data_IF_887661858313
#
_entry.id   IF_887661858313
#
_cell.length_a   1.000
_cell.length_b   1.000
_cell.length_c   1.000
_cell.angle_alpha   90.00
_cell.angle_beta   90.00
_cell.angle_gamma   90.00
#
_symmetry.space_group_name_H-M   'P 1'
#
loop_
_entity.id
_entity.type
_entity.pdbx_description
1 polymer ?
#
# COMPACT_ATOMS: atom_id res chain seq x y z
N UNK A 1 56.63 9.26 -23.21
CA UNK A 1 55.73 10.19 -22.52
C UNK A 1 55.20 9.46 -22.52
N UNK A 2 54.77 8.35 -21.97
CA UNK A 2 53.71 6.94 -21.83
C UNK A 2 53.16 7.39 -19.63
N UNK A 3 54.24 7.37 -19.24
CA UNK A 3 53.76 7.62 -17.37
C UNK A 3 52.61 8.61 -16.81
N UNK A 4 52.74 9.53 -17.57
CA UNK A 4 51.76 10.70 -16.63
C UNK A 4 50.21 10.33 -17.44
N UNK A 5 50.17 9.51 -18.45
CA UNK A 5 48.38 9.64 -19.23
C UNK A 5 47.83 8.47 -17.89
N UNK A 6 49.05 7.55 -17.35
CA UNK A 6 47.94 5.77 -16.88
C UNK A 6 48.08 6.72 -15.05
N UNK A 7 48.57 7.49 -14.21
CA UNK A 7 48.38 8.08 -12.96
C UNK A 7 46.76 8.95 -13.11
N UNK A 8 47.09 10.00 -14.19
CA UNK A 8 45.22 10.43 -14.54
C UNK A 8 44.47 9.93 -14.40
N UNK A 9 44.17 8.72 -14.63
CA UNK A 9 43.31 7.55 -15.03
C UNK A 9 42.80 6.87 -13.79
N UNK A 10 43.93 6.71 -13.15
CA UNK A 10 43.77 5.60 -11.96
C UNK A 10 43.40 7.03 -10.35
N UNK A 11 43.47 7.81 -10.34
CA UNK A 11 43.34 9.15 -9.54
C UNK A 11 41.94 9.77 -10.35
N UNK A 12 41.53 9.59 -11.09
CA UNK A 12 40.36 9.78 -11.39
C UNK A 12 39.39 8.93 -11.11
N UNK A 13 39.75 7.52 -11.49
CA UNK A 13 38.51 6.56 -10.69
C UNK A 13 38.61 6.59 -9.21
N UNK A 14 39.53 6.81 -8.99
CA UNK A 14 40.04 6.48 -7.29
C UNK A 14 39.17 7.56 -6.61
N UNK A 15 38.65 8.70 -7.21
CA UNK A 15 37.60 9.96 -6.90
C UNK A 15 36.21 10.05 -7.06
N UNK A 16 36.27 9.09 -8.00
CA UNK A 16 34.74 8.64 -8.38
C UNK A 16 34.11 7.46 -7.47
N UNK A 17 35.26 6.82 -7.44
CA UNK A 17 34.88 5.59 -6.10
C UNK A 17 34.29 6.49 -4.76
N UNK A 18 35.26 7.60 -4.26
CA UNK A 18 35.69 8.42 -2.99
C UNK A 18 34.02 8.75 -3.08
N UNK A 19 33.43 9.73 -4.04
CA UNK A 19 32.25 10.52 -4.18
C UNK A 19 31.14 9.15 -4.02
N UNK A 20 31.12 8.16 -4.97
CA UNK A 20 30.44 6.85 -4.30
C UNK A 20 30.35 6.35 -3.11
N UNK A 21 30.96 5.94 -2.62
CA UNK A 21 31.52 6.09 -0.86
C UNK A 21 30.22 6.88 0.04
N UNK A 22 30.62 8.19 -0.45
CA UNK A 22 29.86 9.64 0.20
C UNK A 22 28.63 9.20 0.05
N UNK A 23 28.36 9.05 -1.36
CA UNK A 23 26.92 9.33 -1.76
C UNK A 23 26.12 7.88 -1.24
N UNK A 24 26.88 6.54 -0.99
CA UNK A 24 26.19 5.37 -0.67
C UNK A 24 26.14 5.96 0.98
N UNK A 25 27.05 6.31 1.69
CA UNK A 25 27.01 6.76 2.99
C UNK A 25 25.56 7.74 3.61
N UNK A 26 25.66 8.65 2.55
CA UNK A 26 24.85 9.44 3.02
C UNK A 26 23.20 9.13 3.12
N UNK A 27 22.72 8.43 1.67
CA UNK A 27 21.86 7.11 1.94
C UNK A 27 21.37 6.34 3.03
N UNK A 28 22.68 5.58 3.33
CA UNK A 28 22.58 5.06 4.40
C UNK A 28 22.56 5.33 5.84
N UNK A 29 22.44 6.80 6.25
CA UNK A 29 22.98 7.45 7.08
C UNK A 29 21.23 8.51 7.37
N UNK A 30 20.39 8.61 5.83
CA UNK A 30 19.26 9.16 6.03
C UNK A 30 18.38 7.95 6.23
N UNK A 31 18.37 6.96 5.96
CA UNK A 31 17.94 5.36 5.76
C UNK A 31 17.75 5.07 7.80
N UNK A 32 18.65 5.02 7.92
CA UNK A 32 18.72 4.90 9.72
C UNK A 32 18.42 6.47 10.77
N UNK A 33 18.57 7.32 9.94
CA UNK A 33 17.68 8.50 10.96
C UNK A 33 16.62 8.17 10.75
N UNK A 34 15.58 8.47 9.76
CA UNK A 34 14.18 7.98 9.57
C UNK A 34 13.70 6.44 10.33
N UNK A 35 14.19 5.62 10.10
CA UNK A 35 14.82 4.43 10.98
C UNK A 35 14.34 4.52 12.13
N UNK A 36 15.21 5.45 12.90
CA UNK A 36 15.16 5.31 14.32
C UNK A 36 13.97 6.50 15.27
N UNK A 37 13.95 7.76 14.06
CA UNK A 37 13.08 8.69 14.63
C UNK A 37 11.81 8.30 15.06
N UNK A 38 11.39 7.27 14.31
CA UNK A 38 10.03 6.85 14.38
C UNK A 38 9.64 6.21 15.09
N UNK A 39 10.65 5.45 15.81
CA UNK A 39 10.69 4.43 17.42
C UNK A 39 10.58 5.10 18.71
N UNK A 40 11.45 6.44 18.29
CA UNK A 40 11.84 7.52 19.38
C UNK A 40 10.65 8.59 19.76
N UNK A 41 9.91 8.70 18.63
CA UNK A 41 8.99 10.06 18.94
C UNK A 41 7.25 9.51 18.89
N UNK A 42 7.32 8.03 18.58
CA UNK A 42 6.01 7.42 19.33
C UNK A 42 5.98 7.50 20.61
N UNK A 43 6.71 7.48 21.51
CA UNK A 43 6.90 7.57 23.05
C UNK A 43 6.74 8.72 23.56
N UNK A 44 6.76 10.18 22.82
CA UNK A 44 6.86 11.66 23.40
C UNK A 44 5.64 12.13 22.76
N UNK A 45 4.82 11.50 22.15
CA UNK A 45 3.49 12.27 21.50
C UNK A 45 2.88 12.48 22.78
N UNK A 46 2.80 12.61 23.75
CA UNK A 46 1.44 12.59 24.91
C UNK A 46 0.97 14.44 25.20
N UNK A 47 1.63 15.34 24.48
CA UNK A 47 1.35 16.47 25.17
C UNK A 47 1.23 17.44 23.61
N UNK A 48 0.54 17.96 23.29
CA UNK A 48 0.09 19.08 22.96
C UNK A 48 -1.15 19.31 21.98
N UNK A 49 -2.11 19.54 22.81
CA UNK A 49 -3.61 19.94 22.14
C UNK A 49 -4.11 21.53 22.11
N UNK A 50 -3.12 22.49 21.47
CA UNK A 50 -3.25 23.27 20.78
C UNK A 50 -3.11 23.42 19.05
N UNK A 51 -3.93 23.18 18.24
CA UNK A 51 -4.03 24.06 17.43
C UNK A 51 -5.18 23.48 16.28
N UNK A 52 -6.62 23.38 16.54
CA UNK A 52 -7.84 23.28 15.46
C UNK A 52 -7.30 24.22 14.40
N UNK A 53 -6.96 25.45 14.24
CA UNK A 53 -6.70 26.20 12.88
C UNK A 53 -5.12 26.01 12.15
N UNK A 54 -4.38 25.19 12.70
CA UNK A 54 -3.50 24.68 12.14
C UNK A 54 -3.48 23.65 11.29
N UNK A 55 -4.25 22.64 11.57
CA UNK A 55 -4.55 21.07 11.38
C UNK A 55 -4.88 21.27 9.26
N UNK A 56 -5.69 22.56 9.25
CA UNK A 56 -5.87 22.96 8.11
C UNK A 56 -4.61 23.59 6.80
N UNK A 57 -4.11 24.10 7.40
CA UNK A 57 -2.42 24.27 6.93
C UNK A 57 -2.28 23.46 6.35
N UNK A 58 -1.52 22.58 7.87
CA UNK A 58 -0.34 21.14 7.57
C UNK A 58 -1.25 20.59 6.30
N UNK A 59 -2.65 20.49 6.64
CA UNK A 59 -3.57 19.56 5.29
C UNK A 59 -3.49 19.97 3.83
N UNK A 60 -3.61 21.34 3.47
CA UNK A 60 -3.39 21.73 2.30
C UNK A 60 -1.60 21.85 2.10
N UNK A 61 -1.16 22.19 3.13
CA UNK A 61 0.86 22.25 2.83
C UNK A 61 1.09 20.70 2.50
N UNK A 62 0.31 19.51 2.73
CA UNK A 62 0.82 18.25 2.78
C UNK A 62 0.62 17.98 1.10
N UNK A 63 -0.75 18.23 0.98
CA UNK A 63 -1.24 18.02 -0.55
C UNK A 63 -0.40 19.07 -1.32
N UNK A 64 -0.38 19.98 -1.29
CA UNK A 64 0.13 21.03 -2.51
C UNK A 64 1.07 21.47 -2.61
N UNK A 65 2.30 21.02 -1.74
CA UNK A 65 3.68 21.22 -1.90
C UNK A 65 4.63 20.34 -1.51
N UNK A 66 4.29 19.79 -0.13
CA UNK A 66 5.12 18.65 0.15
C UNK A 66 5.13 17.07 -0.67
N UNK A 67 3.95 16.69 -0.71
CA UNK A 67 4.13 15.58 -1.40
C UNK A 67 4.62 15.59 -3.17
N UNK A 68 4.33 16.71 -3.71
CA UNK A 68 4.41 17.00 -4.96
C UNK A 68 5.90 17.51 -5.28
N UNK A 69 6.26 17.70 -4.54
CA UNK A 69 7.95 17.96 -4.64
C UNK A 69 9.02 16.83 -3.77
N UNK A 70 8.56 16.67 -2.93
CA UNK A 70 9.19 14.88 -2.74
C UNK A 70 9.07 13.68 -4.22
N UNK A 71 8.30 13.81 -4.84
CA UNK A 71 8.15 13.09 -5.93
C UNK A 71 9.19 13.63 -6.91
N UNK A 72 9.38 15.06 -7.25
CA UNK A 72 9.89 15.43 -8.19
C UNK A 72 11.34 14.88 -7.37
N UNK A 73 11.41 15.54 -6.43
CA UNK A 73 13.15 15.16 -5.80
C UNK A 73 13.44 13.61 -6.25
N UNK A 74 12.93 12.72 -5.97
CA UNK A 74 12.72 11.32 -5.82
C UNK A 74 12.70 10.96 -7.62
N UNK A 75 12.55 11.68 -8.26
CA UNK A 75 12.04 11.55 -9.35
C UNK A 75 13.07 12.07 -10.21
N UNK A 76 14.09 13.04 -9.94
CA UNK A 76 15.11 13.87 -10.05
C UNK A 76 16.53 12.89 -9.88
N UNK A 77 16.31 12.53 -8.51
CA UNK A 77 17.79 11.54 -8.15
C UNK A 77 17.58 10.55 -8.95
N UNK A 78 16.62 9.10 -8.81
CA UNK A 78 16.17 8.50 -9.82
C UNK A 78 17.00 8.50 -11.46
N UNK A 79 16.71 9.95 -11.64
CA UNK A 79 17.11 10.02 -13.07
C UNK A 79 18.59 10.19 -13.37
N UNK A 80 19.26 11.12 -12.42
CA UNK A 80 20.57 10.88 -12.19
C UNK A 80 21.63 9.54 -12.61
N UNK A 81 20.63 8.93 -11.26
CA UNK A 81 21.11 7.30 -11.15
C UNK A 81 20.60 6.82 -12.37
N UNK A 82 20.21 6.74 -13.27
CA UNK A 82 19.75 5.73 -14.34
C UNK A 82 21.15 5.48 -15.30
N UNK A 83 21.14 4.14 -15.24
CA UNK A 83 22.59 3.17 -15.46
C UNK A 83 23.33 4.07 -16.72
N UNK A 84 22.82 4.17 -17.85
CA UNK A 84 23.13 4.52 -19.23
C UNK A 84 24.17 5.94 -18.60
N UNK A 85 23.08 6.79 -18.41
CA UNK A 85 23.50 8.38 -18.39
C UNK A 85 24.66 8.75 -16.99
N UNK A 86 24.56 7.92 -15.96
CA UNK A 86 25.10 7.36 -14.90
C UNK A 86 27.18 6.92 -15.30
N UNK A 87 26.90 5.71 -15.66
CA UNK A 87 28.01 5.10 -16.82
C UNK A 87 28.83 6.27 -17.44
N UNK A 88 28.11 7.10 -18.31
CA UNK A 88 28.81 8.54 -19.25
C UNK A 88 29.09 9.16 -18.50
N UNK A 89 28.96 9.90 -17.12
CA UNK A 89 28.94 11.30 -16.38
C UNK A 89 29.34 10.58 -14.68
N UNK A 90 29.66 9.75 -14.63
CA UNK A 90 29.63 9.50 -13.00
C UNK A 90 29.72 10.55 -12.06
N UNK A 91 31.14 11.58 -12.01
CA UNK A 91 31.36 12.45 -10.89
C UNK A 91 30.43 13.52 -11.17
N UNK A 92 30.26 14.34 -11.96
CA UNK A 92 28.83 15.45 -12.19
C UNK A 92 27.19 14.64 -11.70
N UNK A 93 27.21 13.48 -11.87
CA UNK A 93 25.52 13.10 -11.40
C UNK A 93 25.88 12.40 -10.11
N UNK A 94 26.90 11.86 -9.58
CA UNK A 94 26.71 11.67 -7.65
C UNK A 94 27.08 13.02 -7.16
N UNK A 95 27.85 14.15 -7.32
CA UNK A 95 27.93 15.34 -7.07
C UNK A 95 26.64 15.78 -7.29
N UNK A 96 25.70 15.74 -8.09
CA UNK A 96 24.25 16.40 -8.19
C UNK A 96 23.38 15.63 -6.63
N UNK A 97 23.44 14.06 -7.34
CA UNK A 97 23.12 13.64 -5.95
C UNK A 97 23.46 13.84 -4.41
N UNK A 98 24.58 13.76 -4.39
CA UNK A 98 24.99 14.09 -2.98
C UNK A 98 24.34 15.59 -2.31
N UNK A 99 24.33 16.81 -3.41
CA UNK A 99 23.64 18.02 -3.31
C UNK A 99 22.21 18.42 -2.95
N UNK A 100 21.26 17.41 -3.55
CA UNK A 100 20.05 16.87 -3.45
C UNK A 100 19.52 16.00 -2.26
N UNK A 101 20.16 15.42 -1.14
CA UNK A 101 20.23 14.72 -0.24
C UNK A 101 19.43 15.37 1.07
N UNK A 102 20.22 16.46 1.79
CA UNK A 102 19.86 17.32 2.66
C UNK A 102 18.64 17.65 2.50
N UNK A 103 18.12 18.18 1.10
CA UNK A 103 17.02 18.66 0.63
C UNK A 103 15.92 17.69 1.18
N UNK A 104 16.32 16.65 0.56
CA UNK A 104 15.23 15.52 0.29
C UNK A 104 14.98 15.36 2.35
N UNK A 105 15.89 14.83 3.04
CA UNK A 105 16.29 14.73 4.48
C UNK A 105 14.88 15.73 5.04
N UNK A 106 15.29 17.18 4.92
CA UNK A 106 14.49 18.31 5.25
C UNK A 106 12.92 17.99 4.95
N UNK A 107 12.47 17.11 3.81
CA UNK A 107 11.73 17.33 3.08
C UNK A 107 10.92 16.24 3.82
N UNK A 108 11.28 14.98 4.41
CA UNK A 108 11.00 13.88 4.67
C UNK A 108 10.77 14.15 6.37
N UNK A 109 11.29 15.34 6.32
CA UNK A 109 11.09 15.49 8.65
C UNK A 109 9.95 16.22 8.49
N UNK A 110 9.79 17.34 7.27
CA UNK A 110 8.55 18.06 7.10
C UNK A 110 7.47 17.01 7.01
N UNK A 111 7.21 16.46 6.41
CA UNK A 111 6.18 15.50 6.05
C UNK A 111 5.51 14.55 7.31
N UNK A 112 6.69 14.62 7.84
CA UNK A 112 6.65 13.22 9.22
C UNK A 112 6.01 14.42 9.86
N UNK A 113 6.54 15.72 10.38
CA UNK A 113 6.41 16.51 11.43
C UNK A 113 4.50 16.90 10.96
N UNK A 114 4.45 17.21 9.94
CA UNK A 114 2.82 17.49 9.10
C UNK A 114 2.22 16.65 9.88
N UNK A 115 2.19 15.49 9.24
CA UNK A 115 1.20 14.36 9.79
C UNK A 115 0.96 13.93 11.07
N UNK A 116 2.53 14.29 12.07
CA UNK A 116 2.40 14.05 13.47
C UNK A 116 1.12 15.02 14.10
N UNK A 117 0.95 16.41 13.33
CA UNK A 117 0.24 17.50 13.82
C UNK A 117 -1.37 16.74 13.29
N UNK A 118 -1.34 16.07 11.98
CA UNK A 118 -2.79 15.85 11.72
C UNK A 118 -3.42 14.71 12.43
N UNK A 119 -2.53 13.56 12.36
CA UNK A 119 -2.47 12.46 13.30
C UNK A 119 -2.16 12.05 15.02
N UNK A 120 -2.65 12.57 15.64
CA UNK A 120 -1.63 12.44 17.22
C UNK A 120 -2.64 11.23 17.65
N UNK A 121 -1.42 10.81 18.49
CA UNK A 121 -1.73 9.45 19.08
C UNK A 121 -3.42 9.06 19.75
N UNK A 122 -3.97 9.90 20.52
CA UNK A 122 -5.16 10.08 20.77
C UNK A 122 -5.80 9.57 19.62
N UNK A 123 -6.00 9.76 18.72
CA UNK A 123 -6.81 9.30 17.53
C UNK A 123 -6.93 7.78 17.66
N UNK A 124 -6.25 7.12 18.12
CA UNK A 124 -6.23 5.82 17.63
C UNK A 124 -6.51 5.19 18.71
N UNK A 125 -6.65 6.07 20.14
CA UNK A 125 -7.51 5.41 21.48
C UNK A 125 -9.06 5.99 21.56
N UNK A 126 -9.49 7.15 20.95
CA UNK A 126 -10.40 7.80 20.98
C UNK A 126 -12.03 7.06 20.23
N UNK A 127 -12.89 6.24 20.53
CA UNK A 127 -13.60 5.41 19.79
C UNK A 127 -14.76 6.58 19.57
N UNK A 128 -14.10 7.83 18.91
CA UNK A 128 -15.40 8.70 18.56
C UNK A 128 -16.02 8.97 18.01
N UNK A 129 -17.38 8.45 17.51
CA UNK A 129 -18.64 7.95 16.85
C UNK A 129 -19.18 9.10 16.08
N UNK A 130 -18.96 10.35 16.85
CA UNK A 130 -19.59 11.56 15.87
C UNK A 130 -18.86 12.15 15.37
N UNK A 131 -18.14 12.17 14.54
CA UNK A 131 -17.21 12.97 13.57
C UNK A 131 -17.94 13.12 12.09
N UNK A 132 -19.49 12.73 11.81
CA UNK A 132 -20.30 13.19 10.22
C UNK A 132 -19.96 14.49 9.99
N UNK A 133 -19.68 15.73 10.90
CA UNK A 133 -19.26 16.95 9.75
C UNK A 133 -17.48 17.19 10.19
N UNK A 134 -16.83 16.44 10.43
CA UNK A 134 -15.80 16.79 10.12
C UNK A 134 -14.78 16.79 8.97
N UNK A 135 -15.59 16.31 7.83
CA UNK A 135 -14.76 16.42 6.69
C UNK A 135 -13.80 15.75 6.21
N UNK A 136 -12.73 16.63 5.96
CA UNK A 136 -11.35 16.16 5.81
C UNK A 136 -10.54 15.52 7.26
N UNK A 137 -10.93 15.63 8.03
CA UNK A 137 -10.65 15.08 9.23
C UNK A 137 -11.54 14.63 10.05
N UNK A 138 -12.24 13.64 9.52
CA UNK A 138 -12.88 12.12 9.85
C UNK A 138 -11.65 11.36 10.31
N UNK A 139 -12.08 10.73 11.80
CA UNK A 139 -10.94 9.49 11.92
C UNK A 139 -10.26 8.89 11.03
N UNK A 140 -11.25 7.99 10.30
CA UNK A 140 -11.63 7.07 8.99
C UNK A 140 -10.22 7.46 8.22
N UNK A 141 -10.40 8.88 7.61
CA UNK A 141 -9.12 9.60 6.65
C UNK A 141 -7.88 9.65 7.41
N UNK A 142 -7.87 10.04 8.76
CA UNK A 142 -6.35 10.32 9.53
C UNK A 142 -6.03 9.19 9.64
N UNK A 143 -6.90 8.12 10.14
CA UNK A 143 -6.11 6.73 10.54
C UNK A 143 -5.91 6.24 8.56
N UNK A 144 -6.40 6.08 7.53
CA UNK A 144 -5.68 5.89 6.64
C UNK A 144 -4.67 6.83 5.75
N UNK A 145 -4.21 7.66 5.89
CA UNK A 145 -3.19 9.12 5.85
C UNK A 145 -2.26 8.42 6.48
N UNK A 146 -2.20 8.17 7.96
CA UNK A 146 -1.64 7.87 8.82
C UNK A 146 -0.50 6.15 8.41
N UNK A 147 -1.73 6.11 8.10
CA UNK A 147 -1.28 4.21 7.49
C UNK A 147 -0.43 4.30 5.52
N UNK A 148 -0.78 5.25 4.89
CA UNK A 148 -0.18 5.62 3.66
C UNK A 148 1.01 6.16 3.90
N UNK A 149 1.00 6.88 4.99
CA UNK A 149 2.92 7.62 5.46
C UNK A 149 3.33 6.93 5.73
N UNK A 150 2.97 6.23 6.69
CA UNK A 150 3.67 4.39 7.23
C UNK A 150 4.12 3.94 6.24
N UNK A 151 3.08 3.52 5.00
CA UNK A 151 3.84 2.44 3.60
C UNK A 151 4.93 3.60 2.53
N UNK A 152 4.51 5.02 2.60
CA UNK A 152 5.68 5.73 1.66
C UNK A 152 7.04 6.18 2.73
N UNK A 153 6.67 6.02 3.94
CA UNK A 153 8.24 5.63 4.70
C UNK A 153 9.25 5.07 4.47
N UNK A 154 7.97 3.91 4.90
CA UNK A 154 8.80 2.71 4.07
C UNK A 154 9.33 2.28 2.63
N UNK A 155 8.78 2.82 1.46
CA UNK A 155 8.89 2.94 0.01
C UNK A 155 10.37 3.52 0.03
N UNK A 156 10.30 4.54 0.64
CA UNK A 156 11.50 5.62 0.49
C UNK A 156 12.69 4.99 1.30
N UNK A 157 12.89 3.93 2.58
CA UNK A 157 14.14 3.44 2.93
C UNK A 157 14.88 2.41 1.94
N UNK A 158 13.53 2.00 1.48
CA UNK A 158 13.83 0.78 0.12
C UNK A 158 13.91 1.05 -0.82
N UNK A 159 13.82 2.92 -0.95
CA UNK A 159 14.25 3.36 -2.15
C UNK A 159 15.82 3.92 -1.79
N UNK A 160 16.16 4.32 -0.94
CA UNK A 160 17.92 4.66 -0.36
C UNK A 160 18.43 3.55 -0.40
N UNK A 161 17.69 2.23 0.80
CA UNK A 161 18.34 1.16 0.27
C UNK A 161 19.16 0.88 -0.91
N UNK A 162 18.57 0.51 -2.25
CA UNK A 162 18.28 0.09 -3.17
C UNK A 162 19.07 1.27 -4.16
N UNK A 163 18.99 2.54 -3.84
CA UNK A 163 20.20 3.51 -4.61
C UNK A 163 21.39 3.37 -3.75
N UNK A 164 21.55 3.02 -3.27
CA UNK A 164 22.91 2.82 -2.62
C UNK A 164 23.48 1.44 -2.67
N UNK A 165 22.79 0.19 -3.09
CA UNK A 165 22.83 -1.07 -3.68
C UNK A 165 23.58 -0.76 -5.57
N UNK A 166 22.81 0.20 -5.96
CA UNK A 166 23.23 0.26 -7.33
C UNK A 166 24.11 0.81 -7.80
N UNK A 167 24.92 1.96 -6.86
CA UNK A 167 26.16 2.53 -6.90
C UNK A 167 27.23 1.70 -6.58
N UNK A 168 26.80 0.50 -5.99
CA UNK A 168 27.71 -0.68 -5.23
C UNK A 168 28.35 -1.26 -6.21
N UNK A 169 27.16 -1.95 -6.76
CA UNK A 169 26.88 -2.70 -8.10
C UNK A 169 27.74 -2.47 -9.41
N UNK A 170 27.48 -1.21 -9.46
CA UNK A 170 28.10 0.03 -10.80
C UNK A 170 29.19 -0.23 -10.49
N UNK A 171 30.45 -0.91 -9.70
CA UNK A 171 31.48 -0.49 -8.73
C UNK A 171 32.17 1.23 -9.07
N UNK A 172 30.96 1.60 -8.61
CA UNK A 172 31.39 3.37 -8.30
C UNK A 172 31.37 3.49 -7.30
N UNK A 173 31.90 2.74 -6.58
CA UNK A 173 32.07 2.93 -4.73
C UNK A 173 33.21 1.58 -4.43
N UNK A 174 33.94 2.16 -3.27
CA UNK A 174 34.90 1.04 -3.04
C UNK A 174 34.38 -0.34 -2.08
N UNK A 175 33.42 -0.24 -2.11
CA UNK A 175 32.77 -1.20 -1.63
C UNK A 175 31.88 -1.77 -2.66
N UNK A 176 32.13 -3.24 -3.42
CA UNK A 176 31.58 -4.01 -4.38
C UNK A 176 30.62 -4.72 -3.38
N UNK A 177 29.41 -5.00 -4.27
CA UNK A 177 28.47 -5.95 -3.74
C UNK A 177 28.72 -7.39 -5.05
N UNK A 178 28.62 -7.89 -4.91
CA UNK A 178 28.45 -9.20 -5.75
C UNK A 178 27.17 -9.46 -5.55
N UNK A 179 26.48 -9.56 -6.82
CA UNK A 179 25.59 -9.94 -7.03
C UNK A 179 25.33 -11.49 -6.73
N UNK A 180 24.81 -12.55 -6.45
CA UNK A 180 24.58 -14.18 -6.83
C UNK A 180 24.40 -14.08 -7.97
N UNK A 181 24.96 -14.84 -9.03
CA UNK A 181 24.27 -14.76 -10.72
C UNK A 181 22.67 -15.30 -10.54
N UNK A 182 22.04 -14.38 -10.84
CA UNK A 182 21.04 -14.72 -11.09
C UNK A 182 20.30 -14.18 -12.77
N UNK A 183 20.05 -14.57 -14.33
CA UNK A 183 20.75 -14.13 -15.51
C UNK A 183 19.67 -12.96 -15.73
N UNK A 184 18.58 -12.18 -15.07
CA UNK A 184 17.68 -11.31 -15.26
C UNK A 184 17.02 -10.30 -14.37
N UNK A 185 17.60 -10.47 -12.97
CA UNK A 185 17.38 -9.68 -12.09
C UNK A 185 17.98 -7.99 -11.88
N UNK A 186 19.30 -7.85 -12.59
CA UNK A 186 20.28 -6.53 -12.52
C UNK A 186 19.60 -5.25 -12.57
N UNK A 187 18.57 -5.30 -13.26
CA UNK A 187 18.16 -3.86 -14.24
C UNK A 187 16.97 -3.26 -13.35
N UNK A 188 15.80 -4.28 -12.36
CA UNK A 188 14.93 -3.83 -12.15
C UNK A 188 14.75 -3.35 -10.58
N UNK A 189 15.51 -3.24 -9.86
CA UNK A 189 15.35 -2.71 -8.08
C UNK A 189 15.38 -1.41 -8.19
N UNK A 190 16.09 -0.60 -8.42
CA UNK A 190 15.87 0.79 -8.01
C UNK A 190 14.43 0.87 -8.92
N UNK A 191 14.68 1.04 -10.21
CA UNK A 191 13.05 1.64 -10.86
C UNK A 191 11.52 0.69 -10.39
N UNK A 192 12.13 -0.28 -9.67
CA UNK A 192 10.69 -0.79 -8.85
C UNK A 192 10.47 -0.11 -7.45
N UNK A 193 11.54 -0.08 -6.55
CA UNK A 193 11.52 0.96 -5.57
C UNK A 193 11.44 2.39 -5.75
N UNK A 194 11.31 2.88 -6.87
CA UNK A 194 10.93 3.75 -7.35
C UNK A 194 9.71 4.14 -7.46
N UNK A 195 9.28 2.99 -8.24
CA UNK A 195 8.01 3.51 -8.96
C UNK A 195 7.06 2.53 -7.55
N UNK A 196 7.31 2.41 -6.47
CA UNK A 196 6.73 2.02 -5.68
C UNK A 196 6.73 3.08 -4.51
N UNK A 197 7.79 4.22 -4.03
CA UNK A 197 7.25 5.23 -3.36
C UNK A 197 6.37 6.42 -4.12
N UNK A 198 6.54 6.42 -5.61
CA UNK A 198 5.45 7.28 -6.58
C UNK A 198 4.07 6.83 -6.24
N UNK A 199 4.18 5.52 -6.42
CA UNK A 199 3.09 5.08 -6.41
C UNK A 199 2.15 5.81 -4.83
N UNK A 200 2.67 5.25 -3.73
CA UNK A 200 2.50 5.78 -2.27
C UNK A 200 2.18 7.69 -2.44
N UNK A 201 3.20 8.02 -2.82
CA UNK A 201 2.70 9.59 -2.44
C UNK A 201 1.51 9.97 -3.62
N UNK A 202 1.38 9.19 -5.33
CA UNK A 202 0.44 9.30 -5.89
C UNK A 202 -0.88 9.13 -5.19
N UNK A 203 -1.25 7.77 -4.17
CA UNK A 203 -1.86 7.43 -3.34
C UNK A 203 -2.39 8.67 -2.38
N UNK A 204 -1.56 9.11 -1.97
CA UNK A 204 -1.89 10.03 -0.70
C UNK A 204 -2.33 11.70 -1.21
N UNK A 205 -1.54 11.82 -2.72
CA UNK A 205 -2.46 12.79 -3.15
C UNK A 205 -3.93 12.58 -3.48
N UNK A 206 -4.19 11.40 -4.64
CA UNK A 206 -5.24 11.15 -4.43
C UNK A 206 -6.18 11.06 -3.34
N UNK A 207 -5.74 10.43 -1.97
CA UNK A 207 -6.63 10.73 -0.85
C UNK A 207 -7.02 12.06 -0.62
N UNK A 208 -6.04 13.08 -0.88
CA UNK A 208 -5.90 14.52 -0.66
C UNK A 208 -7.33 15.17 -1.14
N UNK A 209 -6.96 14.44 -2.52
CA UNK A 209 -8.43 15.34 -3.54
C UNK A 209 -10.03 14.05 -3.17
N UNK A 210 -9.94 13.19 -3.10
CA UNK A 210 -10.75 12.29 -3.52
C UNK A 210 -11.80 12.80 -2.14
N UNK A 211 -13.18 11.90 -2.21
CA UNK A 211 -14.31 11.70 -1.39
C UNK A 211 -14.03 10.69 -0.24
N UNK A 212 -14.64 10.75 0.65
CA UNK A 212 -14.49 9.32 2.10
C UNK A 212 -14.66 7.98 0.93
N UNK A 213 -15.87 8.16 0.02
CA UNK A 213 -16.32 7.22 -0.93
C UNK A 213 -14.59 6.71 -1.50
N UNK A 214 -14.16 7.22 -2.31
CA UNK A 214 -12.56 7.32 -2.81
C UNK A 214 -11.77 6.53 -2.35
N UNK A 215 -11.41 7.28 -1.17
CA UNK A 215 -10.92 6.90 -0.37
C UNK A 215 -11.03 5.08 0.21
N UNK A 216 -12.89 4.69 0.59
CA UNK A 216 -13.01 3.84 0.92
C UNK A 216 -12.41 2.45 0.20
N UNK A 217 -13.43 3.15 -1.31
CA UNK A 217 -12.70 2.07 -2.26
C UNK A 217 -11.21 1.85 -2.73
N UNK A 218 -10.43 2.64 -2.65
CA UNK A 218 -9.14 2.57 -2.95
C UNK A 218 -8.29 1.34 -1.49
N UNK A 219 -8.77 1.70 -0.71
CA UNK A 219 -8.68 0.38 0.60
C UNK A 219 -8.73 -0.78 0.36
N UNK A 220 -10.31 -0.85 -0.25
CA UNK A 220 -10.52 -2.23 -0.46
C UNK A 220 -10.01 -2.47 -1.75
N UNK A 221 -9.76 -2.34 -2.73
CA UNK A 221 -9.66 -2.35 -3.63
C UNK A 221 -8.89 -3.70 -4.19
N UNK A 222 -7.72 -3.64 -3.24
CA UNK A 222 -6.84 -5.09 -2.97
C UNK A 222 -7.45 -6.34 -2.54
N UNK A 223 -8.55 -6.06 -1.51
CA UNK A 223 -9.16 -7.54 -1.32
C UNK A 223 -10.35 -7.52 -1.94
N UNK A 224 -10.99 -6.81 -3.26
CA UNK A 224 -11.74 -7.08 -3.96
C UNK A 224 -11.19 -8.03 -5.14
N UNK A 225 -9.92 -6.99 -5.46
CA UNK A 225 -9.23 -8.15 -6.39
C UNK A 225 -8.78 -9.73 -5.78
N UNK A 226 -8.41 -9.97 -4.61
CA UNK A 226 -8.11 -11.13 -4.06
C UNK A 226 -9.66 -12.13 -3.94
N UNK A 227 -10.85 -11.46 -3.84
CA UNK A 227 -12.15 -12.02 -4.13
C UNK A 227 -12.17 -12.50 -5.37
N UNK A 228 -11.44 -12.09 -6.51
CA UNK A 228 -11.17 -12.52 -7.64
C UNK A 228 -10.68 -13.74 -7.99
N UNK A 229 -9.16 -13.58 -7.06
CA UNK A 229 -8.57 -14.51 -7.26
C UNK A 229 -8.59 -15.28 -6.57
N UNK A 230 -9.94 -15.18 -5.73
CA UNK A 230 -10.03 -16.63 -4.68
C UNK A 230 -11.29 -17.72 -5.81
N UNK A 231 -11.77 -16.90 -6.37
CA UNK A 231 -12.97 -17.13 -7.22
C UNK A 231 -12.57 -17.99 -8.17
N UNK A 232 -11.40 -17.66 -8.84
CA UNK A 232 -10.32 -18.26 -9.91
C UNK A 232 -10.04 -19.52 -9.41
N UNK A 233 -9.09 -19.52 -7.87
CA UNK A 233 -8.72 -20.68 -7.28
C UNK A 233 -9.52 -21.55 -6.90
N UNK A 234 -10.85 -21.30 -6.35
CA UNK A 234 -11.78 -22.23 -5.82
C UNK A 234 -12.18 -22.92 -7.36
N UNK A 235 -12.40 -22.21 -8.15
CA UNK A 235 -13.18 -23.04 -9.48
C UNK A 235 -12.24 -24.10 -10.03
N UNK A 236 -10.58 -23.14 -9.71
CA UNK A 236 -9.87 -24.52 -10.75
C UNK A 236 -9.48 -25.80 -9.38
N UNK A 237 -9.43 -25.93 -8.14
CA UNK A 237 -9.70 -26.81 -7.32
C UNK A 237 -10.72 -27.97 -7.44
N UNK A 238 -11.83 -27.55 -7.47
CA UNK A 238 -12.79 -28.48 -8.31
C UNK A 238 -13.08 -28.98 -9.35
N UNK A 239 -12.89 -28.25 -10.17
CA UNK A 239 -12.96 -28.51 -11.61
C UNK A 239 -11.51 -29.75 -12.44
N UNK A 240 -11.93 -30.68 -12.67
CA UNK A 240 -10.80 -32.09 -12.70
C UNK A 240 -10.55 -31.73 -14.14
N UNK A 241 -10.45 -30.58 -15.21
CA UNK A 241 -9.57 -30.20 -16.29
C UNK A 241 -9.25 -29.04 -16.58
N UNK A 242 -9.71 -28.00 -15.42
CA UNK A 242 -9.02 -26.73 -15.32
C UNK A 242 -7.49 -26.73 -15.47
N UNK A 243 -7.19 -25.73 -15.65
CA UNK A 243 -5.67 -25.20 -15.56
C UNK A 243 -5.29 -24.85 -14.10
N UNK A 244 -4.33 -25.12 -13.47
CA UNK A 244 -4.26 -24.84 -12.37
C UNK A 244 -3.73 -23.80 -12.29
N UNK A 245 -4.20 -22.64 -10.89
CA UNK A 245 -3.78 -21.21 -10.45
C UNK A 245 -2.13 -21.01 -10.68
N UNK A 246 -2.45 -22.08 -9.70
CA UNK A 246 -0.51 -22.21 -9.17
C UNK A 246 -0.12 -23.45 -9.18
N UNK A 247 1.49 -23.16 -9.59
CA UNK A 247 2.25 -24.90 -8.89
C UNK A 247 1.69 -25.67 -8.38
N UNK A 248 2.13 -25.19 -7.34
CA UNK A 248 1.33 -25.83 -5.92
C UNK A 248 0.06 -26.35 -5.64
N UNK A 249 -0.79 -25.50 -6.64
CA UNK A 249 -2.57 -26.52 -6.37
C UNK A 249 -2.66 -27.60 -6.38
N UNK A 250 -3.32 -28.06 -5.85
CA UNK A 250 -3.67 -29.44 -5.61
C UNK A 250 -5.21 -29.53 -5.84
N UNK A 251 -6.08 -30.45 -6.59
CA UNK A 251 -7.16 -30.43 -6.83
C UNK A 251 -7.93 -31.43 -5.87
N UNK A 252 -9.18 -31.54 -5.07
CA UNK A 252 -10.11 -31.50 -4.60
C UNK A 252 -10.13 -33.48 -5.54
N UNK A 253 -10.79 -34.44 -5.03
CA UNK A 253 -10.48 -35.32 -4.65
C UNK A 253 -11.96 -36.28 -4.06
N UNK A 254 -12.12 -35.67 -2.76
CA UNK A 254 -13.22 -36.08 -1.85
C UNK A 254 -14.28 -35.81 -2.34
N UNK A 255 -15.51 -36.74 -2.91
CA UNK A 255 -16.53 -35.98 -3.19
C UNK A 255 -17.32 -34.93 -2.17
N UNK A 256 -17.38 -34.81 -0.61
CA UNK A 256 -17.84 -34.09 0.15
C UNK A 256 -17.50 -33.07 0.18
N UNK A 257 -15.76 -32.76 0.35
CA UNK A 257 -15.39 -31.43 -0.23
C UNK A 257 -15.69 -31.03 -1.10
N UNK A 258 -15.45 -31.67 -2.23
CA UNK A 258 -16.01 -31.18 -3.67
C UNK A 258 -17.05 -30.38 -3.33
N UNK A 259 -18.13 -30.70 -3.06
CA UNK A 259 -19.80 -30.75 -2.80
C UNK A 259 -20.00 -29.17 -1.88
N UNK A 260 -19.22 -29.34 -0.40
CA UNK A 260 -19.19 -28.19 0.09
C UNK A 260 -18.53 -26.96 -0.55
N UNK A 261 -17.36 -27.06 -1.11
CA UNK A 261 -16.76 -26.33 -1.93
C UNK A 261 -17.62 -25.36 -3.36
N UNK A 262 -17.92 -26.45 -3.87
CA UNK A 262 -19.37 -26.00 -4.58
C UNK A 262 -20.40 -25.21 -3.86
N UNK A 263 -20.41 -25.47 -2.74
CA UNK A 263 -22.08 -24.07 -2.03
C UNK A 263 -21.31 -22.81 -1.66
N UNK A 264 -19.68 -22.63 -1.76
CA UNK A 264 -19.03 -21.82 -1.00
C UNK A 264 -18.84 -20.75 -2.62
N UNK A 265 -18.97 -21.43 -3.43
CA UNK A 265 -18.68 -20.21 -4.99
C UNK A 265 -19.59 -19.53 -5.25
N UNK A 266 -21.15 -19.71 -5.19
CA UNK A 266 -22.40 -19.02 -5.25
C UNK A 266 -21.95 -18.07 -4.62
N UNK A 267 -21.66 -18.37 -3.00
CA UNK A 267 -20.90 -16.94 -2.21
C UNK A 267 -20.16 -16.40 -2.26
N UNK A 268 -19.49 -16.93 -2.38
CA UNK A 268 -17.66 -15.38 -3.53
C UNK A 268 -17.95 -14.95 -4.41
N UNK A 269 -19.17 -15.44 -5.54
CA UNK A 269 -19.58 -14.83 -6.83
C UNK A 269 -20.57 -13.55 -6.19
N UNK A 270 -21.37 -13.81 -4.99
CA UNK A 270 -22.31 -12.83 -4.65
C UNK A 270 -21.48 -11.32 -4.01
N UNK A 271 -20.44 -11.77 -3.21
CA UNK A 271 -19.61 -11.18 -2.07
C UNK A 271 -18.88 -9.89 -3.32
N UNK A 272 -18.14 -11.11 -4.43
CA UNK A 272 -17.91 -10.13 -5.80
C UNK A 272 -18.95 -9.38 -6.37
N UNK A 273 -19.83 -9.32 -6.75
CA UNK A 273 -20.88 -8.70 -7.07
C UNK A 273 -21.28 -7.72 -6.67
N UNK A 274 -21.28 -7.65 -4.93
CA UNK A 274 -21.67 -6.45 -4.06
C UNK A 274 -20.57 -5.79 -4.11
N UNK A 275 -19.51 -5.90 -3.83
CA UNK A 275 -18.17 -5.07 -4.02
C UNK A 275 -18.18 -4.45 -5.33
N UNK A 276 -18.42 -4.92 -6.29
CA UNK A 276 -17.96 -4.59 -7.52
C UNK A 276 -19.19 -3.64 -8.18
N UNK A 277 -20.86 -3.78 -7.84
CA UNK A 277 -21.59 -2.91 -7.96
C UNK A 277 -21.48 -1.27 -7.20
N UNK A 278 -20.64 -1.92 -5.84
CA UNK A 278 -20.01 -0.86 -4.92
C UNK A 278 -18.99 0.45 -5.52
N UNK A 279 -18.98 -0.11 -6.30
CA UNK A 279 -17.23 0.32 -6.84
C UNK A 279 -17.38 1.69 -7.56
N UNK A 280 -16.89 2.57 -7.57
CA UNK A 280 -17.17 3.98 -8.71
C UNK A 280 -17.38 3.76 -10.21
N UNK A 281 -17.53 2.70 -10.67
CA UNK A 281 -17.75 2.13 -11.92
C UNK A 281 -19.47 1.24 -12.07
N UNK A 282 -19.51 0.31 -10.92
CA UNK A 282 -20.74 0.42 -10.66
C UNK A 282 -21.55 1.74 -10.07
N UNK A 283 -21.45 2.20 -9.25
CA UNK A 283 -21.77 3.60 -9.03
C UNK A 283 -22.15 4.63 -9.88
N UNK A 284 -21.32 4.52 -10.80
CA UNK A 284 -21.43 5.88 -11.70
C UNK A 284 -21.89 5.27 -12.85
N UNK A 285 -22.50 3.97 -13.07
CA UNK A 285 -23.16 3.65 -14.55
C UNK A 285 -24.43 4.28 -14.42
N UNK A 286 -24.79 5.24 -13.72
CA UNK A 286 -25.90 6.48 -14.22
C UNK A 286 -25.32 7.99 -13.50
N UNK A 287 -24.44 8.19 -13.94
CA UNK A 287 -23.65 9.25 -13.97
C UNK A 287 -24.63 11.01 -13.76
N UNK A 288 -25.68 10.33 -14.36
CA UNK A 288 -26.84 11.39 -14.67
C UNK A 288 -27.49 11.75 -13.23
N UNK A 289 -27.57 10.91 -12.11
CA UNK A 289 -28.05 10.57 -11.00
C UNK A 289 -27.40 10.90 -9.72
N UNK A 290 -25.98 10.73 -9.93
CA UNK A 290 -24.83 10.31 -8.74
C UNK A 290 -23.92 11.54 -8.96
N UNK A 291 -24.03 12.50 -8.27
CA UNK A 291 -23.43 13.41 -8.23
C UNK A 291 -23.06 13.21 -6.23
N UNK A 292 -22.42 12.47 -6.06
CA UNK A 292 -22.66 12.32 -4.61
C UNK A 292 -21.67 12.93 -3.84
N UNK A 293 -21.59 13.39 -2.88
CA UNK A 293 -21.43 14.59 -2.31
C UNK A 293 -19.77 14.14 -2.03
N UNK A 294 -19.09 15.01 -1.82
CA UNK A 294 -17.67 14.66 -1.24
C UNK A 294 -17.06 13.90 -0.09
N UNK A 295 -18.05 14.78 0.93
CA UNK A 295 -18.25 14.36 2.67
C UNK A 295 -19.54 13.96 2.41
N UNK A 296 -19.74 12.28 3.31
CA UNK A 296 -20.92 11.95 3.23
C UNK A 296 -21.31 11.90 5.00
N UNK A 297 -22.72 11.91 5.30
CA UNK A 297 -22.87 11.65 6.60
C UNK A 297 -22.39 10.59 6.75
N UNK A 298 -22.18 9.55 6.23
CA UNK A 298 -21.41 8.71 7.19
C UNK A 298 -20.66 8.79 8.17
N UNK A 299 -20.24 8.48 9.69
CA UNK A 299 -19.16 8.58 10.30
C UNK A 299 -18.48 7.47 9.93
N UNK A 300 -16.38 7.79 10.89
CA UNK A 300 -15.48 6.63 10.75
C UNK A 300 -15.87 5.27 10.84
N UNK A 301 -16.79 5.15 11.65
CA UNK A 301 -16.86 3.78 12.12
C UNK A 301 -17.50 3.10 10.96
N UNK A 302 -18.78 3.55 10.46
CA UNK A 302 -19.46 3.16 9.50
C UNK A 302 -18.74 3.13 8.07
N UNK A 303 -17.64 4.50 7.90
CA UNK A 303 -16.88 4.12 6.24
C UNK A 303 -15.75 3.06 6.76
N UNK A 304 -15.19 2.97 8.31
CA UNK A 304 -14.12 1.65 8.48
C UNK A 304 -14.74 0.67 8.06
N UNK A 305 -16.03 0.27 8.64
CA UNK A 305 -16.94 -1.22 8.18
C UNK A 305 -16.91 -1.41 6.60
N UNK A 306 -17.42 -0.25 5.99
CA UNK A 306 -17.47 -0.36 4.50
C UNK A 306 -16.14 -0.70 3.59
N UNK A 307 -15.09 0.13 4.36
CA UNK A 307 -13.72 -0.06 3.63
C UNK A 307 -12.92 -1.72 3.91
N UNK A 308 -13.10 -2.06 5.42
CA UNK A 308 -12.70 -3.29 6.01
C UNK A 308 -13.44 -4.41 5.60
N UNK A 309 -14.76 -4.46 4.90
CA UNK A 309 -16.05 -5.64 4.88
C UNK A 309 -15.25 -6.56 3.82
N UNK A 310 -14.80 -5.86 2.82
CA UNK A 310 -14.18 -6.68 1.56
C UNK A 310 -12.99 -7.78 1.96
N UNK A 311 -11.99 -7.49 3.02
CA UNK A 311 -10.87 -7.95 3.24
C UNK A 311 -11.30 -9.52 4.19
N UNK A 312 -12.05 -8.86 5.15
CA UNK A 312 -13.27 -9.73 6.36
C UNK A 312 -13.70 -10.76 5.57
N UNK A 313 -14.36 -10.68 4.48
CA UNK A 313 -15.19 -11.58 3.63
C UNK A 313 -14.26 -12.32 3.25
N UNK A 314 -13.11 -11.77 2.42
CA UNK A 314 -11.69 -12.62 1.43
C UNK A 314 -11.31 -13.33 2.57
N UNK A 315 -10.96 -12.97 3.42
CA UNK A 315 -10.50 -13.85 4.56
C UNK A 315 -11.38 -15.28 5.06
N UNK A 316 -12.22 -14.76 5.56
CA UNK A 316 -13.45 -15.78 6.22
C UNK A 316 -13.59 -17.23 4.39
N UNK A 317 -14.14 -16.06 3.43
CA UNK A 317 -14.18 -17.39 2.31
C UNK A 317 -12.56 -18.29 2.24
N UNK A 318 -11.40 -17.86 2.10
CA UNK A 318 -10.04 -18.41 1.82
C UNK A 318 -10.01 -19.07 3.24
N UNK A 319 -10.18 -18.93 4.29
CA UNK A 319 -10.29 -19.67 5.35
C UNK A 319 -11.13 -20.89 5.13
N UNK A 320 -12.30 -20.56 4.71
CA UNK A 320 -13.31 -22.05 4.77
C UNK A 320 -13.04 -23.25 2.81
N UNK A 321 -12.27 -22.36 2.48
CA UNK A 321 -11.62 -22.45 1.28
C UNK A 321 -10.37 -23.77 1.52
N UNK A 322 -9.39 -23.30 2.37
CA UNK A 322 -8.09 -23.85 3.18
C UNK A 322 -8.82 -25.21 3.96
N UNK A 323 -9.41 -24.84 4.50
CA UNK A 323 -10.67 -25.83 5.80
C UNK A 323 -10.64 -27.28 4.76
N UNK A 324 -11.65 -26.80 3.57
CA UNK A 324 -12.02 -28.01 2.86
C UNK A 324 -11.27 -28.66 1.94
N UNK A 325 -9.94 -27.80 1.40
CA UNK A 325 -8.81 -28.42 1.03
C UNK A 325 -8.05 -29.29 1.99
N UNK A 326 -7.48 -28.55 2.99
CA UNK A 326 -7.23 -29.78 4.24
C UNK A 326 -7.97 -30.98 4.62
N UNK A 327 -8.85 -31.24 4.24
CA UNK A 327 -10.10 -31.87 4.59
C UNK A 327 -10.30 -33.06 3.70
N UNK A 328 -9.60 -33.17 2.91
CA UNK A 328 -9.02 -33.86 1.60
C UNK A 328 -7.95 -34.78 1.70
N UNK A 329 -8.42 -36.15 1.87
CA UNK A 329 -7.42 -36.95 2.43
C UNK A 329 -5.99 -36.72 1.14
N UNK A 330 -6.52 -36.62 -0.02
CA UNK A 330 -5.69 -36.44 -0.92
C UNK A 330 -4.55 -35.45 -1.40
N UNK A 331 -4.75 -34.44 -0.60
CA UNK A 331 -3.72 -33.29 0.27
C UNK A 331 -3.46 -33.42 1.37
N UNK A 332 -3.19 -34.10 2.17
CA UNK A 332 -2.69 -33.97 3.67
C UNK A 332 -1.42 -35.09 3.46
N UNK A 333 -0.30 -33.68 4.16
CA UNK A 333 1.14 -34.46 4.58
C UNK A 333 0.81 -34.57 5.75
N UNK A 334 0.37 -35.66 6.79
CA UNK A 334 0.37 -36.05 8.41
C UNK A 334 -0.65 -36.19 8.87
N UNK A 335 -1.10 -36.90 9.96
CA UNK A 335 -2.30 -37.12 11.00
C UNK A 335 -2.56 -35.87 11.60
N UNK A 336 -3.76 -35.48 11.39
CA UNK A 336 -4.48 -34.56 11.89
C UNK A 336 -5.11 -34.61 13.31
N UNK A 337 -4.97 -33.86 14.04
CA UNK A 337 -5.10 -33.39 15.51
C UNK A 337 -6.00 -32.32 15.28
N UNK A 338 -7.06 -32.01 15.08
CA UNK A 338 -7.86 -30.77 15.67
C UNK A 338 -9.64 -30.88 15.44
N UNK A 339 -10.80 -31.36 15.90
CA UNK A 339 -11.83 -31.03 14.94
C UNK A 339 -12.53 -29.92 14.29
N UNK A 340 -11.64 -30.10 13.08
CA UNK A 340 -12.07 -29.05 11.76
C UNK A 340 -13.49 -28.46 11.78
N UNK A 341 -14.06 -29.07 12.29
CA UNK A 341 -15.71 -28.66 12.04
C UNK A 341 -15.76 -27.42 12.89
N UNK A 342 -15.44 -27.42 14.37
CA UNK A 342 -15.37 -26.51 14.48
C UNK A 342 -14.89 -25.06 14.71
N UNK A 343 -13.63 -25.07 13.66
CA UNK A 343 -13.12 -24.24 13.30
C UNK A 343 -14.05 -23.70 11.73
N UNK A 344 -14.36 -24.74 11.22
CA UNK A 344 -15.36 -24.28 9.81
C UNK A 344 -16.48 -23.66 10.32
N UNK A 345 -17.62 -23.70 11.44
CA UNK A 345 -18.50 -23.40 11.47
C UNK A 345 -18.40 -22.30 12.42
N UNK A 346 -17.32 -21.56 12.82
CA UNK A 346 -17.15 -20.38 13.61
C UNK A 346 -16.22 -19.49 12.82
N UNK A 347 -15.80 -20.08 11.46
CA UNK A 347 -15.23 -19.09 10.19
C UNK A 347 -16.74 -18.80 9.66
N UNK A 348 -17.80 -19.54 9.36
CA UNK A 348 -19.28 -19.50 8.86
C UNK A 348 -19.93 -18.39 9.60
N UNK A 349 -20.02 -18.62 11.15
CA UNK A 349 -20.65 -17.74 12.16
C UNK A 349 -19.89 -16.17 12.55
N UNK A 350 -18.81 -16.21 11.69
CA UNK A 350 -18.24 -14.95 11.89
C UNK A 350 -18.28 -13.70 10.58
N UNK A 351 -18.87 -14.66 9.74
CA UNK A 351 -19.19 -13.95 7.97
C UNK A 351 -20.24 -12.75 8.48
N UNK A 352 -21.49 -13.40 8.74
CA UNK A 352 -22.33 -12.04 9.33
C UNK A 352 -21.89 -11.21 9.69
N UNK A 353 -21.47 -11.22 10.88
CA UNK A 353 -20.90 -9.70 11.82
C UNK A 353 -20.24 -8.96 10.87
N UNK A 354 -19.31 -9.25 10.32
CA UNK A 354 -18.45 -8.84 9.56
C UNK A 354 -18.97 -7.75 8.31
N UNK A 355 -19.84 -8.37 7.95
CA UNK A 355 -20.57 -7.77 6.31
C UNK A 355 -22.01 -7.30 6.85
N UNK A 356 -22.89 -7.33 7.44
CA UNK A 356 -23.62 -6.56 8.36
C UNK A 356 -23.55 -5.07 8.45
N UNK A 357 -22.09 -4.60 9.31
CA UNK A 357 -22.42 -3.33 9.73
C UNK A 357 -22.32 -2.39 8.03
N UNK A 358 -21.40 -3.04 6.92
CA UNK A 358 -21.12 -2.21 5.45
C UNK A 358 -22.30 -2.45 4.84
N UNK A 359 -23.14 -3.44 4.90
CA UNK A 359 -24.65 -3.41 3.75
C UNK A 359 -25.60 -2.27 4.78
N UNK A 360 -25.43 -2.15 5.98
CA UNK A 360 -26.51 -1.43 6.27
C UNK A 360 -25.73 0.19 6.29
N UNK A 361 -24.61 0.30 5.88
CA UNK A 361 -24.10 1.50 5.65
C UNK A 361 -24.93 1.75 4.42
N UNK A 362 -24.35 0.72 3.42
CA UNK A 362 -25.25 1.09 1.77
C UNK A 362 -26.57 1.30 1.66
N UNK A 363 -27.35 0.70 2.63
CA UNK A 363 -28.87 0.86 2.44
C UNK A 363 -29.28 2.16 3.61
N UNK A 364 -28.55 2.68 4.04
CA UNK A 364 -28.84 3.83 4.87
C UNK A 364 -28.36 5.06 4.29
N UNK A 365 -27.26 4.88 3.18
CA UNK A 365 -26.28 6.35 2.89
C UNK A 365 -26.15 6.36 1.53
N UNK A 366 -26.28 4.78 0.60
CA UNK A 366 -25.75 4.94 -0.54
C UNK A 366 -27.42 4.92 -1.49
N UNK A 367 -28.00 3.71 -0.69
CA UNK A 367 -29.16 3.13 -1.77
C UNK A 367 -30.24 4.58 -2.06
N UNK A 368 -30.74 5.48 -0.69
CA UNK A 368 -31.49 6.87 -0.92
C UNK A 368 -30.91 8.02 -1.87
N UNK A 369 -29.24 7.91 -2.15
CA UNK A 369 -28.89 9.05 -2.91
C UNK A 369 -29.35 8.78 -4.44
N UNK A 370 -29.62 6.82 -5.08
CA UNK A 370 -29.73 6.66 -6.36
C UNK A 370 -31.20 7.15 -6.52
N UNK A 371 -32.07 6.91 -5.46
CA UNK A 371 -33.56 6.88 -5.03
C UNK A 371 -34.24 8.27 -5.40
N UNK A 372 -33.51 9.30 -5.11
CA UNK A 372 -33.55 10.63 -4.84
C UNK A 372 -34.55 11.52 -5.97
N UNK A 373 -35.73 11.31 -5.82
CA UNK A 373 -37.00 11.74 -7.01
C UNK A 373 -36.86 13.44 -7.39
N UNK A 374 -35.61 14.27 -6.83
CA UNK A 374 -35.38 15.30 -7.30
C UNK A 374 -35.20 15.52 -8.91
N UNK A 375 -34.73 14.35 -9.38
CA UNK A 375 -34.11 14.91 -11.10
C UNK A 375 -35.52 14.03 -11.51
N UNK A 376 -37.31 14.37 -11.62
CA UNK A 376 -38.35 14.50 -11.91
C UNK A 376 -39.40 15.46 -12.62
N UNK A 377 -38.29 16.75 -12.27
CA UNK A 377 -38.91 18.15 -12.87
C UNK A 377 -37.93 18.89 -13.89
#
# INVERSE_FOLDING_TARGET
MDSQSSNTSDEAGLQIKQLGDLVTQAFTNLKHKHESQRTTNREAALVNDQAVNSKGIHYDRLHSSLLPLLKEQLTTITTFLEPRALRREPEPRLGRVLELLPELDSRISQLDSAVRILCPERLFIENQRDDHDLKEFKRFRLIDLEESFHQLHRDICSFLNTASEHIQQMELSTVRLVVLDGPDDEVNDLQAASQQAFHSIDYMIKHFEGSELDVAEDRRAYAVADIDQLLKNTLSIVTPNAPKSSPSQRKLMCPRAIQLTLLIIPIIKLFKLFFKKLSKDGLNMNPKRLKLPKFRQMNSIQLDSLSRSAGMIHGGLSSLVHLLTQADPATLEGPCSAPRYLFFAGVVERLPPNFEPALLSVVLHLIPLIDDPSDQN
#
